data_IF_091449860343
#
_entry.id   IF_091449860343
#
_cell.length_a   1.000
_cell.length_b   1.000
_cell.length_c   1.000
_cell.angle_alpha   90.00
_cell.angle_beta   90.00
_cell.angle_gamma   90.00
#
_symmetry.space_group_name_H-M   'P 1'
#
loop_
_entity.id
_entity.type
_entity.pdbx_description
1 polymer ?
#
# COMPACT_ATOMS: atom_id res chain seq x y z
N UNK A 1 -10.70 -12.47 12.13
CA UNK A 1 -9.65 -11.81 12.37
C UNK A 1 -8.93 -11.79 10.50
N UNK A 2 -8.95 -9.86 10.66
CA UNK A 2 -9.07 -9.31 9.09
C UNK A 2 -7.23 -9.17 9.29
N UNK A 3 -6.91 -10.15 7.91
CA UNK A 3 -5.67 -9.82 7.54
C UNK A 3 -5.66 -8.53 6.70
N UNK A 4 -6.36 -7.05 6.74
CA UNK A 4 -6.26 -6.08 6.60
C UNK A 4 -5.29 -4.86 7.59
N UNK A 5 -4.40 -5.47 8.68
CA UNK A 5 -3.62 -4.78 9.28
C UNK A 5 -2.93 -3.94 8.57
N UNK A 6 -2.89 -2.56 8.48
CA UNK A 6 -1.57 -1.68 7.65
C UNK A 6 -0.05 -2.55 8.24
N UNK A 7 0.94 -2.71 7.18
CA UNK A 7 2.27 -3.10 7.83
C UNK A 7 3.70 -2.65 8.04
N UNK A 8 4.22 -2.06 8.38
CA UNK A 8 5.08 -0.86 8.97
C UNK A 8 6.37 -1.71 8.35
N UNK A 9 7.23 -0.70 7.33
CA UNK A 9 8.20 -0.69 6.90
C UNK A 9 9.37 -1.30 8.16
N UNK A 10 10.81 -2.16 7.98
CA UNK A 10 11.27 -2.66 9.43
C UNK A 10 12.20 -1.26 9.89
N UNK A 11 12.13 -0.25 8.72
CA UNK A 11 12.88 1.41 9.17
C UNK A 11 12.16 1.98 9.72
N UNK A 12 10.27 1.85 9.96
CA UNK A 12 9.55 2.64 10.42
C UNK A 12 9.27 3.88 9.46
N UNK A 13 10.23 4.08 8.19
CA UNK A 13 9.13 4.57 7.48
C UNK A 13 7.97 5.16 6.48
N UNK A 14 7.73 3.90 5.95
CA UNK A 14 6.90 3.41 5.53
C UNK A 14 5.90 2.29 6.01
N UNK A 15 4.57 2.82 5.31
CA UNK A 15 3.44 2.00 5.53
C UNK A 15 2.83 1.25 4.31
N UNK A 16 2.34 0.01 4.09
CA UNK A 16 1.89 -0.84 3.11
C UNK A 16 0.43 -1.07 3.60
N UNK A 17 -0.94 -0.70 3.27
CA UNK A 17 -2.13 -1.07 3.01
C UNK A 17 -3.06 -1.31 2.34
N UNK A 18 -3.94 -2.23 2.53
CA UNK A 18 -5.19 -2.80 1.18
C UNK A 18 -6.32 -1.37 1.63
N UNK A 19 -6.46 -0.55 -0.01
CA UNK A 19 -7.69 -0.04 0.23
C UNK A 19 -8.32 -0.02 -1.07
N UNK A 20 -9.97 0.18 -0.98
CA UNK A 20 -10.91 0.26 -2.22
C UNK A 20 -10.81 1.76 -3.10
N UNK A 21 -10.12 2.43 -2.27
CA UNK A 21 -10.37 4.11 -2.49
C UNK A 21 -10.47 4.48 -3.91
N UNK A 22 -9.46 3.80 -4.76
CA UNK A 22 -9.65 4.52 -6.27
C UNK A 22 -10.53 3.64 -7.09
N UNK A 23 -11.50 2.51 -6.36
CA UNK A 23 -12.67 1.73 -7.31
C UNK A 23 -13.59 2.34 -6.73
N UNK A 24 -15.17 2.14 -8.01
CA UNK A 24 -16.12 2.38 -7.82
C UNK A 24 -16.72 1.21 -7.14
N UNK A 25 -15.85 -0.16 -7.06
CA UNK A 25 -16.11 -1.35 -6.77
C UNK A 25 -16.23 -1.80 -5.22
N UNK A 26 -17.18 -2.12 -4.58
CA UNK A 26 -16.82 -2.78 -2.82
C UNK A 26 -15.69 -3.88 -2.84
N UNK A 27 -14.76 -3.75 -2.16
CA UNK A 27 -14.08 -5.60 -2.63
C UNK A 27 -13.28 -5.37 -3.81
N UNK A 28 -12.59 -4.28 -3.87
CA UNK A 28 -11.29 -4.23 -5.57
C UNK A 28 -10.42 -3.58 -4.45
N UNK A 29 -9.81 -4.02 -4.07
CA UNK A 29 -8.78 -4.01 -3.00
C UNK A 29 -7.24 -3.56 -3.89
N UNK A 30 -6.99 -2.14 -3.80
CA UNK A 30 -5.41 -2.47 -4.11
C UNK A 30 -4.58 -2.24 -3.02
N UNK A 31 -3.27 -2.75 -3.02
CA UNK A 31 -2.14 -2.31 -2.62
C UNK A 31 -1.59 -0.72 -2.40
N UNK A 32 -1.19 -0.19 -1.38
CA UNK A 32 -1.00 0.87 -1.46
C UNK A 32 0.60 1.13 -0.58
N UNK A 33 1.54 2.37 -0.61
CA UNK A 33 2.33 2.04 0.33
C UNK A 33 2.49 3.93 0.38
N UNK A 34 2.83 4.28 1.29
CA UNK A 34 2.96 5.50 2.02
C UNK A 34 4.20 6.01 3.31
N UNK A 35 4.14 7.16 3.11
CA UNK A 35 5.24 7.83 4.21
C UNK A 35 4.88 7.43 5.85
N UNK A 36 5.41 7.60 6.58
CA UNK A 36 4.72 7.51 8.28
C UNK A 36 4.16 8.20 8.39
N UNK A 37 4.27 9.89 7.98
CA UNK A 37 3.29 10.92 8.18
C UNK A 37 2.41 10.85 7.11
N UNK A 38 1.88 9.75 6.23
CA UNK A 38 0.87 9.56 5.37
C UNK A 38 1.05 10.71 4.40
N UNK A 39 1.76 11.11 3.57
CA UNK A 39 2.46 11.37 2.51
C UNK A 39 2.88 10.53 1.53
N UNK A 40 3.34 10.99 0.18
CA UNK A 40 3.74 10.39 -0.77
C UNK A 40 2.89 8.77 -1.38
N UNK A 41 1.28 8.77 -1.45
CA UNK A 41 0.67 7.43 -0.97
C UNK A 41 0.49 6.88 -2.44
N UNK A 42 0.93 5.74 -2.97
CA UNK A 42 1.64 5.19 -4.21
C UNK A 42 0.37 3.96 -4.25
N UNK A 43 -0.10 3.21 -5.41
CA UNK A 43 -0.49 2.23 -5.56
C UNK A 43 0.32 1.07 -6.41
N UNK A 44 0.30 0.05 -5.28
CA UNK A 44 1.40 -0.85 -6.21
C UNK A 44 0.39 -2.08 -7.24
N UNK A 45 -0.78 -1.83 -7.37
CA UNK A 45 -1.56 -2.18 -8.95
C UNK A 45 -1.46 -1.40 -9.89
N UNK A 46 -1.57 -2.29 -10.70
CA UNK A 46 -1.34 -2.28 -12.32
C UNK A 46 -0.45 -1.69 -13.56
N UNK A 47 0.57 -0.35 -12.37
CA UNK A 47 1.52 0.10 -13.14
C UNK A 47 2.48 0.67 -12.41
N UNK A 48 3.54 -0.40 -11.26
CA UNK A 48 4.41 0.58 -10.69
C UNK A 48 5.07 -1.03 -9.31
N UNK A 49 5.52 -1.68 -9.72
CA UNK A 49 6.30 -2.45 -8.50
C UNK A 49 7.34 -1.55 -8.98
N UNK A 50 7.71 -0.57 -7.95
CA UNK A 50 9.44 -0.06 -8.01
C UNK A 50 10.04 -1.27 -8.18
N UNK A 51 10.99 -1.44 -8.95
CA UNK A 51 12.14 -2.09 -9.50
C UNK A 51 12.79 -2.41 -8.10
N UNK A 52 13.27 -1.64 -7.11
CA UNK A 52 13.82 -2.01 -6.19
C UNK A 52 13.67 -2.73 -4.93
N UNK A 53 12.54 -3.39 -5.31
CA UNK A 53 11.94 -4.74 -4.10
C UNK A 53 12.15 -6.46 -5.10
N UNK A 54 12.84 -6.16 -6.23
CA UNK A 54 13.20 -7.16 -6.10
C UNK A 54 14.34 -7.83 -6.52
N UNK A 55 15.06 -8.00 -5.13
CA UNK A 55 16.79 -8.20 -5.64
C UNK A 55 16.90 -9.75 -4.36
#
# INVERSE_FOLDING_TARGET
>A
DLDEFPVWSPNGKQIAFASDRYSDRVGDDEIFVMNADGSDVVALGQQGIPSSWGG
#
